data_IF_149741161489
#
_entry.id   IF_149741161489
#
_cell.length_a   1.000
_cell.length_b   1.000
_cell.length_c   1.000
_cell.angle_alpha   90.00
_cell.angle_beta   90.00
_cell.angle_gamma   90.00
#
_symmetry.space_group_name_H-M   'P 1'
#
loop_
_entity.id
_entity.type
_entity.pdbx_description
1 polymer ?
#
# COMPACT_ATOMS: atom_id res chain seq x y z
N UNK A 1 -5.89 15.42 31.00
CA UNK A 1 -5.14 14.90 30.42
C UNK A 1 -4.52 13.29 30.64
N UNK A 2 -4.99 13.02 29.49
CA UNK A 2 -4.78 11.26 29.69
C UNK A 2 -2.67 11.06 29.80
N UNK A 3 -2.68 9.92 31.15
CA UNK A 3 -1.46 9.42 30.65
C UNK A 3 -1.41 8.27 30.19
N UNK A 4 -0.48 7.75 28.71
CA UNK A 4 -0.65 6.55 28.15
C UNK A 4 0.41 5.83 28.40
N UNK A 5 1.37 6.07 29.47
CA UNK A 5 2.36 5.55 29.67
C UNK A 5 2.22 4.21 31.09
N UNK A 6 1.51 3.24 30.94
CA UNK A 6 2.08 1.85 30.73
C UNK A 6 1.14 1.09 30.15
N UNK A 7 1.98 -0.23 29.44
CA UNK A 7 1.33 -1.72 29.54
C UNK A 7 1.58 -2.51 28.60
N UNK A 8 2.49 -3.72 29.05
CA UNK A 8 2.51 -4.95 28.46
C UNK A 8 2.86 -5.51 26.98
N UNK A 9 4.00 -6.19 27.52
CA UNK A 9 4.31 -6.92 26.33
C UNK A 9 4.16 -8.70 27.06
N UNK A 10 3.19 -9.62 26.49
CA UNK A 10 3.28 -10.99 26.90
C UNK A 10 4.42 -11.62 25.88
N UNK A 11 4.83 -13.08 26.05
CA UNK A 11 5.98 -13.54 25.71
C UNK A 11 5.75 -13.84 24.39
N UNK A 12 6.37 -13.70 23.57
CA UNK A 12 6.05 -14.47 22.61
C UNK A 12 7.03 -16.02 22.28
N UNK A 13 6.21 -16.49 22.29
CA UNK A 13 6.03 -18.02 21.50
C UNK A 13 6.96 -18.10 20.67
N UNK A 14 8.38 -18.63 20.49
CA UNK A 14 8.90 -18.92 19.21
C UNK A 14 8.07 -20.23 18.39
N UNK A 15 7.57 -19.61 17.16
CA UNK A 15 7.27 -21.07 16.16
C UNK A 15 8.51 -21.52 15.11
N UNK A 16 8.52 -22.45 15.21
CA UNK A 16 9.82 -22.90 14.58
C UNK A 16 9.78 -23.10 12.98
N UNK A 17 10.15 -21.66 12.45
CA UNK A 17 10.53 -22.55 10.97
C UNK A 17 11.96 -22.56 10.98
N UNK A 18 11.83 -24.20 10.47
CA UNK A 18 13.39 -24.56 10.96
C UNK A 18 14.81 -24.05 10.21
N UNK A 19 15.77 -23.69 11.39
CA UNK A 19 16.95 -22.93 11.17
C UNK A 19 17.98 -24.15 11.21
N UNK A 20 18.47 -24.29 10.23
CA UNK A 20 20.19 -25.54 10.14
C UNK A 20 20.51 -24.45 10.38
N UNK A 21 21.62 -23.89 11.77
CA UNK A 21 22.95 -22.90 11.75
C UNK A 21 24.18 -23.76 11.08
N UNK A 22 24.63 -23.27 9.89
CA UNK A 22 25.61 -23.22 9.67
C UNK A 22 26.32 -22.54 10.29
N UNK A 23 27.47 -22.59 11.08
CA UNK A 23 28.39 -21.10 11.54
C UNK A 23 29.44 -20.39 10.55
N UNK A 24 29.92 -19.28 11.13
CA UNK A 24 30.28 -18.34 10.59
C UNK A 24 31.87 -18.69 10.44
N UNK A 25 32.46 -18.63 8.96
CA UNK A 25 33.62 -18.88 8.81
C UNK A 25 34.25 -17.18 8.74
N UNK A 26 34.68 -16.69 9.66
CA UNK A 26 35.86 -15.65 9.47
C UNK A 26 37.06 -15.11 8.59
N UNK A 27 36.32 -14.43 7.88
CA UNK A 27 37.60 -13.68 7.13
C UNK A 27 37.94 -12.26 7.07
N UNK A 28 38.55 -11.99 7.77
CA UNK A 28 38.76 -10.76 7.80
C UNK A 28 40.06 -10.14 6.60
N UNK A 29 39.47 -8.89 5.81
CA UNK A 29 40.64 -8.63 4.58
C UNK A 29 39.97 -6.93 4.39
N UNK A 30 41.27 -6.19 4.07
CA UNK A 30 41.41 -4.58 4.54
C UNK A 30 40.53 -3.92 3.95
N UNK A 31 40.19 -2.63 4.55
CA UNK A 31 39.91 -1.27 4.45
C UNK A 31 40.39 -0.48 3.12
N UNK A 32 40.35 -0.29 2.13
CA UNK A 32 40.67 0.50 1.27
C UNK A 32 40.10 2.05 1.46
N UNK A 33 40.66 3.06 1.83
CA UNK A 33 40.13 4.49 1.20
C UNK A 33 40.66 4.82 -0.12
N UNK A 34 39.36 5.45 -0.94
CA UNK A 34 39.34 6.15 -2.24
C UNK A 34 38.76 7.36 -1.79
N UNK A 35 39.23 8.12 -1.81
CA UNK A 35 38.92 9.78 -1.76
C UNK A 35 38.74 10.08 -3.25
N UNK A 36 37.84 11.13 -3.35
CA UNK A 36 37.48 12.32 -4.25
C UNK A 36 37.08 11.40 -5.87
N UNK A 37 35.92 11.93 -6.18
CA UNK A 37 36.10 13.20 -7.33
C UNK A 37 34.69 13.58 -7.48
N UNK A 38 34.63 14.88 -7.14
CA UNK A 38 33.05 16.26 -7.51
C UNK A 38 33.17 15.88 -8.95
N UNK A 39 32.31 16.04 -9.59
CA UNK A 39 31.94 16.81 -10.68
C UNK A 39 29.98 17.07 -10.67
N UNK A 40 30.14 18.14 -10.06
CA UNK A 40 29.39 19.64 -10.99
C UNK A 40 28.01 19.00 -11.61
N UNK A 41 26.99 19.33 -11.48
CA UNK A 41 25.65 19.68 -11.47
C UNK A 41 25.42 20.25 -12.78
N UNK A 42 24.17 19.28 -13.63
CA UNK A 42 23.62 20.44 -14.49
C UNK A 42 22.19 19.25 -14.41
N UNK A 43 20.95 20.23 -13.57
CA UNK A 43 19.45 19.63 -13.82
C UNK A 43 18.69 20.47 -15.54
N UNK A 44 18.43 19.66 -16.06
CA UNK A 44 18.23 20.44 -17.80
C UNK A 44 16.10 19.97 -17.41
N UNK A 45 15.83 21.13 -16.47
CA UNK A 45 14.54 20.97 -16.35
C UNK A 45 13.88 21.42 -17.88
N UNK A 46 12.41 20.74 -18.49
CA UNK A 46 12.05 20.88 -19.94
C UNK A 46 10.95 21.90 -19.01
N UNK A 47 10.93 22.98 -20.03
CA UNK A 47 10.09 23.96 -19.90
C UNK A 47 8.61 23.36 -20.29
N UNK A 48 7.76 23.62 -19.35
CA UNK A 48 6.36 23.38 -19.69
C UNK A 48 5.89 24.89 -20.07
N UNK A 49 5.18 25.07 -21.57
CA UNK A 49 4.58 26.38 -21.52
C UNK A 49 3.62 26.26 -21.28
N UNK A 50 3.41 27.68 -20.34
CA UNK A 50 2.47 28.78 -19.87
C UNK A 50 0.98 29.02 -21.48
N UNK A 51 0.36 28.25 -21.34
CA UNK A 51 -1.19 28.63 -22.12
C UNK A 51 -1.64 29.61 -21.06
N UNK A 52 -1.57 31.06 -21.52
CA UNK A 52 -2.04 32.17 -21.13
C UNK A 52 -3.70 32.31 -22.11
N UNK A 53 -4.71 32.06 -21.05
CA UNK A 53 -6.07 32.43 -21.82
C UNK A 53 -6.45 33.58 -21.13
N UNK A 54 -6.46 34.66 -21.69
CA UNK A 54 -7.15 36.14 -21.27
C UNK A 54 -8.37 36.60 -21.22
N UNK A 55 -9.26 37.04 -20.72
CA UNK A 55 -9.90 37.90 -20.85
C UNK A 55 -11.66 37.21 -20.42
N UNK A 56 -12.42 38.04 -19.07
CA UNK A 56 -13.31 38.36 -18.73
C UNK A 56 -13.76 39.44 -19.71
N UNK A 57 -14.68 39.88 -19.81
CA UNK A 57 -16.00 40.81 -20.07
C UNK A 57 -17.09 40.50 -20.31
N UNK A 58 -17.82 40.87 -20.14
CA UNK A 58 -19.37 40.96 -20.65
C UNK A 58 -20.59 40.27 -19.92
N UNK A 59 -21.17 40.81 -18.98
CA UNK A 59 -22.09 41.93 -18.75
C UNK A 59 -23.27 41.80 -18.66
N UNK A 60 -24.01 41.96 -17.66
CA UNK A 60 -25.31 42.29 -17.51
C UNK A 60 -26.67 41.32 -17.50
N UNK A 61 -27.04 40.89 -16.22
CA UNK A 61 -28.26 41.24 -16.13
C UNK A 61 -29.46 41.19 -17.28
N UNK A 62 -30.40 40.19 -17.34
CA UNK A 62 -31.98 40.82 -17.42
C UNK A 62 -32.88 39.83 -16.26
N UNK A 63 -33.80 39.95 -16.29
CA UNK A 63 -34.71 39.35 -14.52
C UNK A 63 -35.59 38.63 -15.29
N UNK A 64 -36.23 37.23 -15.69
CA UNK A 64 -37.38 36.65 -15.71
C UNK A 64 -38.21 36.08 -14.37
N UNK A 65 -39.28 37.20 -14.31
CA UNK A 65 -40.51 36.71 -13.84
C UNK A 65 -40.87 34.68 -12.79
N UNK A 66 -41.18 34.87 -11.94
CA UNK A 66 -41.78 33.74 -11.44
C UNK A 66 -43.02 33.89 -12.10
N UNK A 67 -43.43 32.92 -12.74
CA UNK A 67 -45.01 32.43 -12.56
C UNK A 67 -45.40 31.24 -12.52
N UNK A 68 -46.36 30.84 -11.67
CA UNK A 68 -46.74 29.69 -10.65
C UNK A 68 -47.73 29.37 -11.97
N UNK A 69 -47.62 27.93 -12.04
CA UNK A 69 -48.41 26.68 -12.49
C UNK A 69 -48.63 26.05 -11.66
N UNK A 70 -50.16 25.92 -12.30
CA UNK A 70 -51.33 25.43 -11.27
C UNK A 70 -51.38 23.41 -11.40
N UNK A 71 -51.78 23.09 -10.11
CA UNK A 71 -52.03 21.52 -10.16
C UNK A 71 -52.92 21.13 -11.25
N UNK A 72 -52.24 20.15 -11.77
CA UNK A 72 -53.36 19.08 -12.73
C UNK A 72 -52.53 17.72 -12.40
N UNK A 73 -53.81 16.99 -11.93
CA UNK A 73 -54.78 15.60 -11.87
C UNK A 73 -53.84 14.85 -12.58
N UNK A 74 -53.29 13.72 -11.69
CA UNK A 74 -53.15 12.52 -11.70
C UNK A 74 -53.27 12.08 -13.04
N UNK A 75 -52.40 11.07 -13.67
CA UNK A 75 -52.20 9.65 -14.91
C UNK A 75 -51.74 8.53 -13.89
N UNK A 76 -51.64 7.51 -13.93
CA UNK A 76 -51.47 6.66 -13.26
C UNK A 76 -50.11 5.93 -14.39
N UNK A 77 -49.11 6.05 -13.98
CA UNK A 77 -47.87 5.73 -15.21
C UNK A 77 -47.97 3.88 -14.60
N UNK A 78 -48.84 3.03 -15.71
CA UNK A 78 -48.41 1.74 -15.34
C UNK A 78 -47.09 1.75 -15.65
N UNK A 79 -46.55 0.45 -14.63
CA UNK A 79 -45.69 -0.01 -14.50
C UNK A 79 -45.05 -0.80 -15.33
N UNK A 80 -44.58 -1.02 -16.69
CA UNK A 80 -44.15 -1.93 -17.01
C UNK A 80 -42.72 -2.38 -16.30
N UNK A 81 -43.11 -3.67 -16.38
CA UNK A 81 -42.51 -4.43 -15.84
C UNK A 81 -41.13 -4.83 -16.51
N UNK A 82 -40.10 -3.97 -16.31
CA UNK A 82 -39.34 -4.50 -17.23
C UNK A 82 -38.04 -5.25 -16.55
N UNK A 83 -38.13 -6.96 -17.14
CA UNK A 83 -37.76 -7.97 -16.37
C UNK A 83 -36.28 -7.64 -16.19
N UNK A 84 -36.23 -7.94 -14.97
CA UNK A 84 -34.72 -8.16 -14.37
C UNK A 84 -34.18 -9.32 -15.53
N UNK A 85 -33.89 -9.03 -16.32
CA UNK A 85 -32.93 -9.90 -16.80
C UNK A 85 -31.60 -10.23 -15.44
N UNK A 86 -31.34 -11.24 -14.62
CA UNK A 86 -30.35 -11.33 -14.10
C UNK A 86 -29.15 -11.44 -14.85
N UNK A 87 -28.91 -10.45 -15.00
CA UNK A 87 -27.08 -10.44 -14.97
C UNK A 87 -26.45 -11.39 -13.83
N UNK A 88 -26.62 -12.34 -13.99
CA UNK A 88 -25.64 -13.82 -13.47
C UNK A 88 -24.13 -13.39 -13.90
N UNK A 89 -24.24 -12.71 -12.23
CA UNK A 89 -22.56 -12.34 -12.12
C UNK A 89 -21.87 -13.33 -12.23
N UNK A 90 -21.66 -14.33 -13.11
CA UNK A 90 -20.73 -15.51 -13.71
C UNK A 90 -19.40 -14.39 -12.20
N UNK A 91 -19.33 -14.77 -10.99
CA UNK A 91 -18.17 -14.60 -10.28
C UNK A 91 -17.03 -15.08 -11.25
N UNK A 92 -16.61 -14.23 -12.03
CA UNK A 92 -15.25 -14.75 -13.06
C UNK A 92 -14.45 -15.55 -11.93
N UNK A 93 -14.44 -16.60 -11.81
CA UNK A 93 -13.51 -17.49 -10.73
C UNK A 93 -12.23 -16.90 -11.12
N UNK A 94 -11.75 -16.07 -9.94
CA UNK A 94 -10.28 -15.94 -10.08
C UNK A 94 -9.81 -16.76 -10.03
N UNK A 95 -8.82 -17.04 -10.99
CA UNK A 95 -8.18 -18.72 -10.99
C UNK A 95 -6.69 -18.50 -10.18
N UNK A 96 -6.52 -19.23 -9.37
CA UNK A 96 -5.29 -19.27 -8.51
C UNK A 96 -4.32 -19.28 -9.82
N UNK A 97 -3.77 -18.75 -9.41
CA UNK A 97 -1.72 -18.48 -10.45
C UNK A 97 -2.26 -17.49 -11.08
N UNK A 98 -3.37 -16.87 -11.05
CA UNK A 98 -3.04 -15.39 -12.13
C UNK A 98 -1.93 -14.21 -12.48
N UNK A 99 -2.14 -14.06 -13.71
CA UNK A 99 -1.25 -13.25 -14.31
C UNK A 99 -1.19 -11.92 -13.17
N UNK A 100 -1.75 -11.97 -12.34
CA UNK A 100 -1.92 -10.39 -11.36
C UNK A 100 -1.42 -11.08 -10.26
N UNK A 101 -1.26 -12.43 -9.82
CA UNK A 101 -0.85 -12.33 -8.59
C UNK A 101 0.76 -12.40 -8.50
N UNK A 102 1.58 -12.98 -9.79
CA UNK A 102 2.99 -12.60 -10.55
C UNK A 102 2.96 -11.06 -10.37
N UNK A 103 2.56 -10.57 -11.11
CA UNK A 103 2.62 -9.14 -11.37
C UNK A 103 2.38 -8.60 -9.52
N UNK A 104 1.72 -8.59 -9.00
CA UNK A 104 1.79 -8.06 -7.52
C UNK A 104 2.78 -8.09 -6.72
N UNK A 105 3.06 -9.58 -6.59
CA UNK A 105 4.79 -10.59 -5.86
C UNK A 105 5.59 -9.58 -6.26
N UNK A 106 5.95 -9.52 -7.63
CA UNK A 106 6.88 -9.27 -8.73
C UNK A 106 7.32 -7.32 -7.62
N UNK A 107 6.16 -6.87 -7.62
CA UNK A 107 6.00 -5.35 -7.28
C UNK A 107 6.13 -4.92 -5.68
N UNK A 108 5.96 -6.25 -5.14
CA UNK A 108 6.09 -6.50 -3.73
C UNK A 108 7.69 -6.07 -3.52
N UNK A 109 7.85 -7.30 -3.89
CA UNK A 109 9.60 -7.35 -4.01
C UNK A 109 10.29 -5.70 -4.42
N UNK A 110 10.24 -5.21 -5.55
CA UNK A 110 10.86 -4.05 -5.78
C UNK A 110 10.61 -2.93 -4.81
N UNK A 111 9.52 -2.70 -4.22
CA UNK A 111 9.13 -1.63 -3.27
C UNK A 111 10.21 -2.65 -1.94
N UNK A 112 10.09 -3.46 -1.58
CA UNK A 112 11.35 -3.92 -0.52
C UNK A 112 12.13 -3.33 -0.67
N UNK A 113 12.96 -3.89 -1.94
CA UNK A 113 14.53 -3.74 -2.02
C UNK A 113 14.48 -2.04 -2.26
N UNK A 114 13.51 -1.62 -3.06
CA UNK A 114 13.93 0.04 -2.90
C UNK A 114 13.76 0.76 -1.75
N UNK A 115 12.60 0.06 -0.70
CA UNK A 115 13.16 0.48 0.29
C UNK A 115 14.09 0.41 1.56
N UNK A 116 14.45 -0.58 1.55
CA UNK A 116 16.02 -1.22 2.05
C UNK A 116 16.88 -0.38 1.77
N UNK A 117 16.80 -0.41 0.58
CA UNK A 117 18.08 0.63 -0.18
C UNK A 117 17.92 2.57 0.25
N UNK A 118 16.62 2.92 0.37
CA UNK A 118 16.91 4.53 0.66
C UNK A 118 16.42 4.42 2.32
N UNK A 119 16.81 3.74 3.43
CA UNK A 119 16.11 3.67 4.41
C UNK A 119 17.08 5.35 5.43
N UNK A 120 18.34 4.97 5.20
CA UNK A 120 19.10 6.50 5.62
C UNK A 120 19.05 7.17 4.73
N UNK A 121 18.98 7.81 3.44
CA UNK A 121 18.88 8.83 2.66
C UNK A 121 17.58 9.62 2.45
N UNK A 122 16.43 8.66 2.75
CA UNK A 122 14.82 8.86 2.40
C UNK A 122 14.40 8.28 3.61
N UNK A 123 14.44 8.73 4.91
CA UNK A 123 13.20 7.63 5.82
C UNK A 123 12.00 7.56 5.66
N UNK A 124 11.36 8.67 5.47
CA UNK A 124 10.15 8.65 5.00
C UNK A 124 9.33 8.16 3.91
N UNK A 125 10.24 7.71 2.47
CA UNK A 125 9.54 7.51 1.62
C UNK A 125 10.12 5.88 1.49
N UNK A 126 11.02 5.77 2.67
CA UNK A 126 11.89 4.16 2.49
C UNK A 126 10.43 3.38 3.38
N UNK A 127 9.97 4.29 4.49
CA UNK A 127 8.74 3.65 5.05
C UNK A 127 7.97 3.43 4.25
N UNK A 128 7.27 4.58 3.63
CA UNK A 128 5.94 4.25 2.91
C UNK A 128 6.19 3.19 1.81
N UNK A 129 7.43 2.74 1.23
CA UNK A 129 7.45 1.38 0.59
C UNK A 129 7.41 0.41 0.84
N UNK A 130 7.97 0.20 2.26
CA UNK A 130 7.81 -0.74 3.16
C UNK A 130 6.77 -1.47 3.68
N UNK A 131 5.48 -0.51 3.78
CA UNK A 131 4.33 -0.64 3.91
C UNK A 131 3.55 -1.27 2.22
N UNK A 132 4.12 -0.52 1.58
CA UNK A 132 3.46 -0.78 0.18
C UNK A 132 3.92 -2.52 -0.30
N UNK A 133 5.21 -2.78 0.25
CA UNK A 133 5.74 -4.13 -0.02
C UNK A 133 4.68 -5.18 0.43
N UNK A 134 4.77 -4.66 2.12
CA UNK A 134 3.83 -5.74 2.62
C UNK A 134 2.10 -6.00 2.26
N UNK A 135 2.00 -4.87 1.30
CA UNK A 135 0.65 -4.60 0.89
C UNK A 135 0.48 -5.40 -0.19
N UNK A 136 1.33 -5.03 -1.32
CA UNK A 136 1.43 -5.79 -2.33
C UNK A 136 1.42 -7.06 -2.08
N UNK A 137 2.53 -8.44 -1.63
CA UNK A 137 2.42 -9.23 -0.97
C UNK A 137 1.10 -9.66 -0.14
N UNK A 138 0.24 -9.16 0.26
CA UNK A 138 -0.71 -9.66 1.29
C UNK A 138 -1.67 -9.83 -0.25
N UNK A 139 -1.86 -8.92 -0.85
CA UNK A 139 -2.66 -8.97 -2.28
C UNK A 139 -2.66 -9.93 -3.20
N UNK A 140 -0.87 -10.23 -3.52
CA UNK A 140 -0.61 -11.50 -4.07
C UNK A 140 -1.51 -12.49 -3.42
N UNK A 141 -1.56 -12.90 -1.80
CA UNK A 141 -2.20 -13.65 -1.57
C UNK A 141 -3.10 -13.74 -1.90
N UNK A 142 -4.10 -12.93 -1.38
CA UNK A 142 -5.69 -13.15 -2.08
C UNK A 142 -5.52 -13.51 -3.66
N UNK A 143 -5.28 -12.95 -4.39
CA UNK A 143 -5.17 -13.13 -5.49
C UNK A 143 -4.80 -14.71 -6.00
N UNK A 144 -4.01 -15.27 -5.24
CA UNK A 144 -3.59 -16.81 -5.32
C UNK A 144 -4.65 -17.43 -4.59
N UNK A 145 -5.13 -17.16 -3.77
CA UNK A 145 -6.92 -17.82 -3.19
C UNK A 145 -7.97 -17.42 -3.59
N UNK A 146 -7.58 -16.89 -5.04
CA UNK A 146 -8.98 -16.56 -5.93
C UNK A 146 -9.84 -15.26 -5.24
N UNK A 147 -9.51 -14.69 -4.78
CA UNK A 147 -10.12 -13.33 -4.02
C UNK A 147 -9.54 -12.14 -4.87
N UNK A 148 -10.50 -11.19 -5.03
CA UNK A 148 -10.23 -9.96 -5.82
C UNK A 148 -9.62 -9.60 -4.54
N UNK A 149 -8.69 -8.60 -5.02
CA UNK A 149 -8.49 -7.61 -3.90
C UNK A 149 -8.81 -6.47 -3.54
N UNK A 150 -9.25 -5.55 -2.55
CA UNK A 150 -9.90 -4.49 -2.40
C UNK A 150 -9.05 -3.80 -2.43
N UNK A 151 -9.84 -2.39 -3.08
CA UNK A 151 -8.88 -1.39 -2.81
C UNK A 151 -8.54 -0.62 -1.64
N UNK A 152 -8.10 -1.55 -0.46
CA UNK A 152 -7.47 -0.99 0.83
C UNK A 152 -5.92 -1.12 0.43
N UNK A 153 -5.84 -0.22 1.87
CA UNK A 153 -4.49 -0.45 2.25
C UNK A 153 -3.98 -0.58 3.63
N UNK A 154 -5.33 -0.82 4.34
CA UNK A 154 -4.99 -1.85 5.41
C UNK A 154 -4.49 -3.00 5.24
N UNK A 155 -3.54 -3.80 6.15
CA UNK A 155 -2.73 -5.00 5.81
C UNK A 155 -4.02 -5.95 7.01
N UNK A 156 -4.45 -5.22 8.21
CA UNK A 156 -5.54 -6.23 8.80
C UNK A 156 -7.26 -5.89 8.00
N UNK A 157 -7.29 -5.25 7.05
CA UNK A 157 -8.51 -5.32 6.35
C UNK A 157 -8.09 -6.18 4.94
N UNK A 158 -7.09 -6.47 4.54
CA UNK A 158 -6.65 -7.39 3.75
C UNK A 158 -6.85 -9.11 4.24
N UNK A 159 -6.06 -8.90 5.47
CA UNK A 159 -6.38 -9.88 6.06
C UNK A 159 -7.38 -10.76 6.38
N UNK A 160 -8.40 -9.55 6.51
CA UNK A 160 -9.62 -10.26 7.11
C UNK A 160 -10.85 -11.06 5.48
N UNK A 161 -9.89 -10.74 4.56
CA UNK A 161 -10.75 -11.78 3.57
C UNK A 161 -10.47 -12.64 3.36
N UNK A 162 -9.59 -13.20 3.96
CA UNK A 162 -8.41 -14.65 3.91
C UNK A 162 -9.20 -15.31 5.05
N UNK A 163 -9.97 -16.55 4.52
CA UNK A 163 -10.38 -17.41 5.85
C UNK A 163 -10.02 -17.44 7.29
N UNK A 164 -10.75 -17.78 8.36
CA UNK A 164 -10.76 -17.59 10.07
C UNK A 164 -8.80 -18.18 9.96
N UNK A 165 -8.90 -19.30 9.12
CA UNK A 165 -7.75 -20.51 10.17
C UNK A 165 -6.65 -20.08 8.97
N UNK A 166 -6.92 -19.20 8.08
CA UNK A 166 -5.87 -19.13 6.43
C UNK A 166 -4.51 -18.86 7.49
N UNK A 167 -3.14 -19.66 6.87
CA UNK A 167 -1.85 -19.30 7.76
C UNK A 167 -1.31 -17.87 7.49
N UNK A 168 -2.00 -17.31 6.38
CA UNK A 168 -1.79 -15.64 6.21
C UNK A 168 -1.80 -14.88 6.77
N UNK A 169 -3.30 -15.42 7.66
CA UNK A 169 -4.37 -13.84 8.29
C UNK A 169 -3.69 -13.39 9.48
N UNK A 170 -2.83 -14.07 9.98
CA UNK A 170 -2.18 -13.50 11.06
C UNK A 170 -0.70 -12.50 11.00
N UNK A 171 0.05 -13.02 10.12
CA UNK A 171 1.37 -12.58 9.63
C UNK A 171 1.38 -11.64 8.80
N UNK A 172 0.32 -11.35 8.21
CA UNK A 172 -0.49 -10.60 7.92
C UNK A 172 -1.00 -9.11 8.18
N UNK A 173 -1.79 -9.67 8.83
CA UNK A 173 -2.71 -8.38 9.93
C UNK A 173 -1.87 -7.96 11.37
N UNK A 174 -0.73 -8.91 11.67
CA UNK A 174 0.32 -8.34 12.76
C UNK A 174 1.25 -7.00 12.65
N UNK A 175 1.24 -6.93 11.22
CA UNK A 175 1.88 -5.65 10.31
C UNK A 175 0.96 -4.32 10.63
N UNK A 176 0.12 -4.47 10.79
CA UNK A 176 -0.95 -3.19 10.31
C UNK A 176 -0.40 -1.74 11.14
N UNK A 177 0.16 -2.14 12.09
CA UNK A 177 1.23 -0.75 12.48
C UNK A 177 1.98 -0.47 11.72
N UNK A 178 2.67 -1.12 10.31
CA UNK A 178 3.21 -0.39 9.57
C UNK A 178 2.66 0.49 8.53
N UNK A 179 1.74 -0.15 8.10
CA UNK A 179 0.64 0.31 7.01
C UNK A 179 -0.26 2.12 8.18
N UNK A 180 -0.70 2.07 8.94
CA UNK A 180 -0.70 2.84 9.97
C UNK A 180 -0.19 4.09 10.07
N UNK A 181 1.37 3.86 10.14
CA UNK A 181 2.84 4.43 10.55
C UNK A 181 2.79 5.49 9.17
N UNK A 182 3.14 4.35 7.86
CA UNK A 182 3.33 5.21 6.46
C UNK A 182 1.80 5.92 5.73
N UNK A 183 0.82 5.72 6.30
CA UNK A 183 -0.39 6.90 5.84
C UNK A 183 0.15 7.79 6.77
N UNK A 184 0.29 7.89 7.81
CA UNK A 184 0.27 9.33 9.02
C UNK A 184 2.15 9.86 8.26
N UNK A 185 3.16 9.24 7.75
CA UNK A 185 4.21 9.50 7.24
C UNK A 185 3.69 10.28 6.14
N UNK A 186 2.90 10.23 4.86
CA UNK A 186 2.40 10.63 3.93
C UNK A 186 1.96 12.07 4.19
N UNK A 187 1.34 12.58 4.83
CA UNK A 187 0.97 13.56 5.55
C UNK A 187 1.21 14.48 6.37
N UNK A 188 1.25 16.06 6.04
CA UNK A 188 1.88 16.66 7.19
C UNK A 188 0.58 16.78 8.53
N UNK A 189 1.19 16.89 9.89
CA UNK A 189 0.46 17.65 10.75
C UNK A 189 -0.73 18.71 10.61
N UNK A 190 -1.25 19.23 11.32
CA UNK A 190 -1.92 19.99 11.54
C UNK A 190 -1.24 21.47 11.57
N UNK A 191 0.12 20.86 12.01
CA UNK A 191 1.41 22.37 12.33
C UNK A 191 1.99 22.18 10.67
N UNK A 192 1.78 21.53 9.51
CA UNK A 192 2.36 21.64 8.37
C UNK A 192 3.61 20.81 8.38
N UNK A 193 4.40 19.96 9.79
CA UNK A 193 5.30 19.51 10.05
C UNK A 193 4.95 17.83 9.31
N UNK A 194 5.88 17.28 8.71
CA UNK A 194 6.16 15.40 8.57
C UNK A 194 5.75 15.21 10.22
N UNK A 195 4.87 13.97 10.18
CA UNK A 195 4.92 13.33 11.00
C UNK A 195 6.63 12.42 11.92
N UNK A 196 6.71 12.01 13.05
CA UNK A 196 7.71 11.40 13.92
C UNK A 196 7.77 9.96 12.73
N UNK A 197 8.78 9.86 12.52
CA UNK A 197 9.07 8.32 12.05
C UNK A 197 9.47 7.47 13.04
N UNK A 198 9.11 5.96 13.01
CA UNK A 198 9.99 5.14 14.14
C UNK A 198 11.49 5.22 13.62
N UNK A 199 12.05 5.10 14.50
CA UNK A 199 13.90 5.35 14.45
C UNK A 199 14.38 4.73 13.72
N UNK A 200 15.65 4.70 12.93
CA UNK A 200 16.16 4.00 12.05
C UNK A 200 16.30 2.22 11.79
N UNK A 201 16.60 1.78 13.63
CA UNK A 201 16.83 0.28 14.19
C UNK A 201 15.06 0.13 14.29
N UNK A 202 14.08 0.46 14.28
CA UNK A 202 12.62 0.35 14.61
C UNK A 202 12.59 -0.04 13.27
N UNK A 203 12.50 1.14 12.57
CA UNK A 203 12.62 0.63 10.84
C UNK A 203 13.22 -0.23 10.22
N UNK A 204 14.65 -0.87 10.52
CA UNK A 204 15.28 -2.06 9.92
C UNK A 204 14.83 -3.33 10.90
N UNK A 205 14.32 -2.88 11.51
CA UNK A 205 12.75 -4.04 12.47
C UNK A 205 12.29 -4.74 11.48
N UNK A 206 11.60 -3.63 11.40
CA UNK A 206 9.90 -3.83 10.73
C UNK A 206 10.86 -4.29 9.09
N UNK A 207 11.78 -3.90 8.41
CA UNK A 207 12.05 -4.27 7.12
C UNK A 207 12.33 -5.88 6.76
N UNK A 208 13.10 -6.28 8.30
CA UNK A 208 13.07 -7.62 8.55
C UNK A 208 12.37 -8.59 8.63
N UNK A 209 10.85 -8.16 9.12
CA UNK A 209 9.81 -8.69 9.36
C UNK A 209 9.03 -8.95 8.21
N UNK A 210 8.96 -7.89 7.59
CA UNK A 210 8.34 -7.67 5.86
C UNK A 210 9.49 -8.64 4.71
N UNK A 211 10.44 -8.66 5.26
CA UNK A 211 11.69 -9.41 4.29
C UNK A 211 11.28 -10.89 4.54
N UNK A 212 10.71 -11.10 5.65
CA UNK A 212 10.51 -12.67 6.34
C UNK A 212 8.99 -13.36 5.57
N UNK A 213 7.95 -12.24 5.76
CA UNK A 213 6.92 -12.75 5.23
C UNK A 213 6.95 -12.35 3.54
N UNK A 214 7.41 -11.50 3.14
CA UNK A 214 8.15 -11.75 1.77
C UNK A 214 7.91 -12.79 0.94
N UNK A 215 9.38 -14.06 1.81
CA UNK A 215 10.31 -14.38 1.90
C UNK A 215 9.18 -15.81 1.53
N UNK A 216 8.33 -16.07 2.98
CA UNK A 216 7.80 -16.99 3.04
C UNK A 216 6.24 -17.12 2.08
N UNK A 217 5.79 -16.03 1.68
CA UNK A 217 4.70 -15.87 0.33
C UNK A 217 5.71 -16.29 -0.62
N UNK A 218 6.75 -15.99 -1.31
CA UNK A 218 7.44 -16.49 -2.22
C UNK A 218 6.89 -18.13 -2.55
N UNK A 219 7.39 -18.83 -1.50
CA UNK A 219 7.61 -20.27 -1.54
C UNK A 219 6.38 -20.54 -1.14
N UNK A 220 5.30 -19.79 -0.74
CA UNK A 220 3.96 -20.29 -1.13
C UNK A 220 3.77 -20.40 -1.89
N UNK A 221 3.71 -19.11 -3.07
CA UNK A 221 3.21 -19.11 -4.57
C UNK A 221 3.43 -20.16 -5.65
N UNK A 222 4.90 -20.76 -4.99
CA UNK A 222 5.82 -21.35 -5.54
C UNK A 222 6.91 -20.41 -6.54
N UNK A 223 6.73 -19.65 -6.38
CA UNK A 223 7.76 -18.71 -7.21
C UNK A 223 9.39 -18.86 -6.90
N UNK A 224 9.50 -19.88 -8.08
CA UNK A 224 11.14 -20.29 -7.54
C UNK A 224 12.14 -18.98 -8.19
N UNK A 225 13.10 -18.95 -7.29
CA UNK A 225 14.14 -17.85 -7.63
C UNK A 225 15.17 -18.05 -9.14
N UNK A 226 14.52 -17.04 -9.95
CA UNK A 226 15.19 -17.36 -11.75
C UNK A 226 16.42 -17.96 -11.19
#
# INVERSE_FOLDING_TARGET
>A
MTDWSRGWWPLILRHPCGFSVVAPVETRSPIAILTCLSLSMTPNWRRIPTGSRSRSSGSAFLATCFRARPAALMRPRTWSARSVTSSSTKAGAFMPDSPTTKTFFALAEEDLRAAELSMEAAPHSAYCLLARAAEKAAKAVLCHEGIRPPKTHSLDALASFLPPDHKWRKPIGDLENISIAAVSAGYPTTEGTPFDLPSVEEMKKSAAEVRELVSCIRTYLGLNLP
#
